data_IF_457975533888
#
_entry.id   IF_457975533888
#
_cell.length_a   1.000
_cell.length_b   1.000
_cell.length_c   1.000
_cell.angle_alpha   90.00
_cell.angle_beta   90.00
_cell.angle_gamma   90.00
#
_symmetry.space_group_name_H-M   'P 1'
#
loop_
_entity.id
_entity.type
_entity.pdbx_description
1 polymer ?
#
# COMPACT_ATOMS: atom_id res chain seq x y z
N UNK A 1 27.65 -21.87 -2.94
CA UNK A 1 28.15 -21.72 -4.44
C UNK A 1 27.55 -20.17 -4.18
N UNK A 2 28.45 -19.51 -4.81
CA UNK A 2 28.17 -18.03 -4.57
C UNK A 2 27.15 -17.29 -6.50
N UNK A 3 25.61 -17.18 -6.03
CA UNK A 3 24.83 -16.78 -6.73
C UNK A 3 25.45 -15.42 -7.52
N UNK A 4 25.00 -15.26 -8.57
CA UNK A 4 25.74 -13.74 -9.48
C UNK A 4 24.81 -12.97 -8.64
N UNK A 5 23.19 -12.98 -8.09
CA UNK A 5 22.55 -12.26 -7.33
C UNK A 5 23.44 -11.77 -6.67
N UNK A 6 23.94 -12.17 -5.29
CA UNK A 6 25.01 -12.08 -4.45
C UNK A 6 26.42 -10.91 -4.55
N UNK A 7 26.88 -11.49 -5.85
CA UNK A 7 27.84 -10.68 -6.44
C UNK A 7 27.59 -9.45 -6.61
N UNK A 8 26.37 -8.78 -7.27
CA UNK A 8 26.22 -7.47 -7.84
C UNK A 8 25.35 -7.01 -6.55
N UNK A 9 24.82 -7.98 -5.67
CA UNK A 9 24.06 -6.84 -4.32
C UNK A 9 25.47 -6.48 -3.36
N UNK A 10 26.39 -6.79 -3.32
CA UNK A 10 27.84 -6.93 -2.44
C UNK A 10 28.37 -5.27 -3.41
N UNK A 11 28.22 -5.44 -4.71
CA UNK A 11 28.70 -4.23 -5.29
C UNK A 11 28.15 -3.11 -5.09
N UNK A 12 26.33 -3.45 -5.19
CA UNK A 12 25.93 -2.25 -4.58
C UNK A 12 25.48 -1.88 -3.24
N UNK A 13 25.99 -2.73 -2.65
CA UNK A 13 26.04 -2.61 -1.36
C UNK A 13 27.10 -1.49 -0.57
N UNK A 14 28.56 -2.00 -1.64
CA UNK A 14 29.56 -1.24 -0.73
C UNK A 14 29.88 -0.27 -1.67
N UNK A 15 29.12 0.28 -3.04
CA UNK A 15 29.56 1.19 -3.86
C UNK A 15 28.59 2.59 -3.66
N UNK A 16 27.14 1.89 -3.43
CA UNK A 16 26.53 2.79 -3.33
C UNK A 16 25.73 3.38 -2.35
N UNK A 17 25.42 2.53 -1.15
CA UNK A 17 25.25 3.12 0.12
C UNK A 17 26.15 3.81 0.95
N UNK A 18 27.26 3.72 0.59
CA UNK A 18 28.31 4.89 1.39
C UNK A 18 28.28 6.25 0.48
N UNK A 19 28.00 6.61 -1.00
CA UNK A 19 27.55 8.10 -1.22
C UNK A 19 26.13 8.40 -1.00
N UNK A 20 25.26 7.66 -0.09
CA UNK A 20 23.91 8.26 0.11
C UNK A 20 24.49 9.32 1.08
N UNK A 21 25.06 10.66 0.96
CA UNK A 21 25.05 11.24 1.76
C UNK A 21 24.12 12.17 2.73
N UNK A 22 22.84 11.72 2.87
CA UNK A 22 21.54 12.02 3.34
C UNK A 22 21.33 11.37 4.79
N UNK A 23 21.86 10.06 4.44
CA UNK A 23 21.63 9.21 5.85
C UNK A 23 22.74 9.45 6.82
N UNK A 24 22.23 9.10 8.27
CA UNK A 24 23.19 9.50 9.69
C UNK A 24 24.56 8.05 9.36
N UNK A 25 25.16 8.49 9.94
CA UNK A 25 26.52 7.92 9.67
C UNK A 25 26.56 6.39 10.75
N UNK A 26 25.43 5.92 11.54
CA UNK A 26 25.38 4.53 12.29
C UNK A 26 24.16 4.05 11.01
N UNK A 27 23.24 4.45 10.25
CA UNK A 27 22.18 4.21 9.55
C UNK A 27 23.20 3.15 8.27
N UNK A 28 24.45 4.13 7.93
CA UNK A 28 25.42 3.28 6.78
C UNK A 28 26.07 2.20 7.20
N UNK A 29 26.51 2.35 8.53
CA UNK A 29 27.02 0.92 8.85
C UNK A 29 26.13 -0.43 9.37
N UNK A 30 24.80 0.34 9.83
CA UNK A 30 24.02 -1.09 9.86
C UNK A 30 23.47 -1.25 7.94
N UNK A 31 23.12 -0.97 7.47
CA UNK A 31 23.35 -0.56 6.16
C UNK A 31 23.85 -1.84 5.32
N UNK A 32 25.46 -1.30 5.73
CA UNK A 32 26.55 -2.13 4.93
C UNK A 32 26.98 -3.35 5.50
N UNK A 33 26.31 -3.78 6.52
CA UNK A 33 26.84 -5.15 7.63
C UNK A 33 25.46 -6.28 7.45
N UNK A 34 24.52 -5.43 7.82
CA UNK A 34 22.99 -6.10 6.97
C UNK A 34 22.04 -5.94 5.57
N UNK A 35 23.21 -5.40 4.70
CA UNK A 35 22.60 -5.07 3.58
C UNK A 35 22.03 -6.20 2.62
N UNK A 36 23.95 -6.92 2.31
CA UNK A 36 23.83 -8.56 1.80
C UNK A 36 22.99 -9.83 2.46
N UNK A 37 22.92 -9.57 3.36
CA UNK A 37 21.51 -11.01 4.17
C UNK A 37 20.39 -10.39 3.74
N UNK A 38 19.78 -9.22 4.18
CA UNK A 38 18.35 -8.51 3.98
C UNK A 38 18.00 -8.47 2.74
N UNK A 39 18.85 -8.08 1.57
CA UNK A 39 18.37 -7.52 0.42
C UNK A 39 17.96 -8.62 -0.64
N UNK A 40 18.68 -9.94 -0.78
CA UNK A 40 18.26 -11.25 -1.08
C UNK A 40 17.21 -11.76 -0.60
N UNK A 41 16.78 -11.72 0.65
CA UNK A 41 15.40 -12.17 1.22
C UNK A 41 14.48 -11.20 0.73
N UNK A 42 14.58 -9.94 0.87
CA UNK A 42 13.40 -8.99 0.29
C UNK A 42 13.21 -9.42 -1.28
N UNK A 43 14.40 -9.23 -2.14
CA UNK A 43 14.32 -9.46 -3.36
C UNK A 43 13.46 -11.04 -3.30
N UNK A 44 13.63 -12.05 -3.11
CA UNK A 44 13.15 -13.32 -3.11
C UNK A 44 11.71 -13.37 -2.60
N UNK A 45 11.20 -12.86 -1.45
CA UNK A 45 9.90 -12.07 -1.11
C UNK A 45 8.88 -11.83 -1.76
N UNK A 46 9.60 -10.53 -2.32
CA UNK A 46 8.92 -10.07 -3.83
C UNK A 46 8.79 -10.69 -5.12
N UNK A 47 9.83 -11.50 -5.49
CA UNK A 47 9.81 -12.08 -6.46
C UNK A 47 8.38 -13.31 -6.26
N UNK A 48 8.47 -13.93 -5.64
CA UNK A 48 7.22 -15.15 -4.95
C UNK A 48 6.23 -14.40 -4.81
N UNK A 49 6.04 -13.26 -4.21
CA UNK A 49 4.60 -12.86 -3.95
C UNK A 49 4.05 -12.24 -5.52
N UNK A 50 5.06 -11.79 -6.21
CA UNK A 50 4.87 -11.32 -7.56
C UNK A 50 4.90 -12.59 -8.44
N UNK A 51 4.89 -13.74 -8.33
CA UNK A 51 5.13 -15.05 -8.76
C UNK A 51 3.51 -15.35 -8.89
N UNK A 52 2.96 -15.35 -7.66
CA UNK A 52 1.55 -16.08 -6.89
C UNK A 52 0.86 -14.77 -7.93
N UNK A 53 1.25 -13.94 -8.25
CA UNK A 53 -0.14 -12.51 -9.21
C UNK A 53 0.49 -13.12 -10.39
N UNK A 54 0.65 -13.93 -11.33
CA UNK A 54 1.14 -13.87 -12.58
C UNK A 54 -0.43 -14.48 -12.91
N UNK A 55 -1.06 -15.55 -12.42
CA UNK A 55 -2.12 -16.36 -12.81
C UNK A 55 -3.05 -15.62 -12.46
N UNK A 56 -3.47 -14.59 -11.99
CA UNK A 56 -4.71 -13.45 -11.49
C UNK A 56 -4.36 -12.53 -12.59
N UNK A 57 -5.44 -12.27 -13.52
CA UNK A 57 -6.07 -11.15 -14.16
C UNK A 57 -5.86 -9.90 -13.67
N UNK A 58 -5.27 -8.79 -14.32
CA UNK A 58 -5.42 -7.36 -14.14
C UNK A 58 -6.13 -6.75 -14.01
N UNK A 59 -7.18 -6.62 -12.79
CA UNK A 59 -8.33 -5.46 -13.25
C UNK A 59 -8.20 -4.26 -12.72
N UNK A 60 -9.17 -3.11 -13.36
CA UNK A 60 -8.82 -2.24 -13.17
C UNK A 60 -9.40 -1.67 -11.82
N UNK A 61 -8.94 -0.39 -11.21
CA UNK A 61 -8.87 -0.03 -9.88
C UNK A 61 -10.32 0.27 -9.09
N UNK A 62 -10.89 -0.42 -8.29
CA UNK A 62 -12.29 -0.67 -7.92
C UNK A 62 -12.52 0.57 -7.43
N UNK A 63 -13.86 1.71 -7.60
CA UNK A 63 -14.06 3.16 -7.47
C UNK A 63 -13.65 3.16 -6.19
N UNK A 64 -13.98 2.36 -5.32
CA UNK A 64 -13.98 2.86 -3.72
C UNK A 64 -12.01 2.95 -3.29
N UNK A 65 -11.29 1.84 -4.01
CA UNK A 65 -10.22 2.07 -4.10
C UNK A 65 -9.64 3.45 -4.38
N UNK A 66 -10.28 4.03 -5.58
CA UNK A 66 -9.41 5.11 -6.22
C UNK A 66 -9.96 6.17 -5.40
N UNK A 67 -11.22 6.67 -4.77
CA UNK A 67 -11.38 7.45 -3.84
C UNK A 67 -10.64 7.48 -2.73
N UNK A 68 -9.81 6.27 -1.61
CA UNK A 68 -8.78 6.12 -0.78
C UNK A 68 -7.70 7.02 -1.35
N UNK A 69 -7.34 6.28 -2.47
CA UNK A 69 -6.06 6.76 -3.39
C UNK A 69 -5.98 8.34 -3.83
N UNK A 70 -6.98 8.72 -3.68
CA UNK A 70 -7.12 10.40 -3.60
C UNK A 70 -7.08 11.16 -2.86
N UNK A 71 -7.58 10.40 -1.91
CA UNK A 71 -7.48 11.01 -0.42
C UNK A 71 -6.09 11.23 0.43
N UNK A 72 -5.68 9.81 -0.11
CA UNK A 72 -3.84 9.58 0.64
C UNK A 72 -3.24 10.29 -0.70
N UNK A 73 -3.15 10.81 -1.66
CA UNK A 73 -2.85 12.05 -2.63
C UNK A 73 -2.58 13.41 -2.29
N UNK A 74 -4.06 13.76 -1.61
CA UNK A 74 -4.26 15.07 -1.29
C UNK A 74 -3.38 14.99 0.16
N UNK A 75 -3.57 13.93 0.79
CA UNK A 75 -2.34 14.27 2.32
C UNK A 75 -1.54 14.21 1.89
N UNK A 76 -0.55 13.35 1.21
CA UNK A 76 0.84 13.53 0.41
C UNK A 76 0.96 14.66 -0.36
N UNK A 77 0.10 15.65 -0.53
CA UNK A 77 0.41 17.10 -1.54
C UNK A 77 0.21 17.88 -0.15
N UNK A 78 -0.93 17.65 0.70
CA UNK A 78 -0.94 19.14 2.05
C UNK A 78 0.45 18.59 3.26
N UNK A 79 0.90 17.23 3.37
CA UNK A 79 1.94 17.22 4.26
C UNK A 79 3.52 17.49 3.82
N UNK A 80 3.48 17.69 2.11
CA UNK A 80 4.58 17.93 1.87
C UNK A 80 4.33 19.22 1.69
N UNK A 81 3.45 20.35 1.32
CA UNK A 81 3.34 21.48 1.46
C UNK A 81 3.23 22.63 3.09
N UNK A 82 3.10 21.69 3.85
CA UNK A 82 3.48 21.65 5.22
C UNK A 82 4.66 22.04 5.69
N UNK A 83 5.72 20.87 5.02
CA UNK A 83 6.90 20.87 5.16
C UNK A 83 7.87 21.95 4.95
N UNK A 84 7.28 22.91 3.72
CA UNK A 84 7.72 23.90 3.38
C UNK A 84 8.01 24.87 4.69
N UNK A 85 8.82 25.89 4.08
CA UNK A 85 9.46 27.10 5.17
C UNK A 85 8.53 28.32 5.74
N UNK A 86 7.87 28.03 4.36
CA UNK A 86 6.49 29.23 4.12
C UNK A 86 6.02 29.08 5.35
N UNK A 87 5.49 27.81 5.77
CA UNK A 87 4.59 27.85 6.98
C UNK A 87 5.29 27.50 8.27
N UNK A 88 6.65 27.61 8.38
CA UNK A 88 7.11 27.50 9.26
C UNK A 88 7.41 28.83 10.58
N UNK A 89 7.21 28.59 11.50
CA UNK A 89 7.31 29.75 12.42
C UNK A 89 8.58 29.93 12.46
N UNK A 90 8.64 31.71 12.78
CA UNK A 90 9.26 32.20 12.22
C UNK A 90 10.97 31.89 13.06
N UNK A 91 12.03 31.45 12.45
CA UNK A 91 13.43 31.36 13.64
C UNK A 91 14.39 32.42 13.62
N UNK A 92 14.13 33.46 14.69
CA UNK A 92 14.54 34.62 14.88
C UNK A 92 16.43 34.61 14.65
N UNK A 93 17.02 33.28 15.30
CA UNK A 93 18.41 33.30 14.77
C UNK A 93 19.04 32.73 13.72
N UNK A 94 17.90 32.25 12.79
CA UNK A 94 18.16 31.66 11.39
C UNK A 94 18.46 33.40 10.63
N UNK A 95 17.06 34.17 10.79
CA UNK A 95 17.13 35.36 9.69
C UNK A 95 17.77 36.65 10.61
N UNK A 96 18.29 36.77 11.68
CA UNK A 96 19.64 37.78 12.22
C UNK A 96 20.74 36.93 11.52
N UNK A 97 21.12 35.84 10.97
CA UNK A 97 22.29 34.75 11.17
C UNK A 97 23.33 35.01 12.53
N UNK A 98 22.41 35.39 13.30
CA UNK A 98 23.46 35.63 14.68
C UNK A 98 23.68 34.35 15.37
N UNK A 99 24.62 34.47 16.70
CA UNK A 99 25.38 33.40 17.00
C UNK A 99 24.20 32.87 18.65
N UNK A 100 24.76 31.70 18.52
CA UNK A 100 23.39 31.97 19.92
C UNK A 100 23.76 32.01 21.42
N UNK A 101 25.02 32.65 21.59
CA UNK A 101 25.81 33.49 22.43
C UNK A 101 25.06 34.93 22.05
N UNK A 102 24.84 35.16 21.49
CA UNK A 102 24.15 37.22 21.08
C UNK A 102 23.30 37.81 22.54
N UNK A 103 24.09 38.45 22.84
CA UNK A 103 23.06 39.65 23.71
C UNK A 103 21.59 39.76 23.39
N UNK A 104 20.29 39.31 24.26
CA UNK A 104 19.73 39.73 23.73
C UNK A 104 18.49 40.94 23.29
N UNK A 105 19.46 41.99 23.47
CA UNK A 105 19.14 43.51 23.34
C UNK A 105 19.63 43.49 22.25
N UNK A 106 21.18 43.19 21.45
CA UNK A 106 21.56 43.01 20.07
C UNK A 106 20.72 41.77 19.05
N UNK A 107 20.59 41.12 19.60
CA UNK A 107 19.47 40.27 18.24
C UNK A 107 18.11 40.96 18.38
N UNK A 108 17.79 41.76 18.95
CA UNK A 108 16.23 42.18 18.62
C UNK A 108 16.42 43.40 17.79
N UNK A 109 17.32 44.49 18.40
CA UNK A 109 18.45 45.48 17.53
C UNK A 109 18.00 45.17 15.90
N UNK A 110 18.73 44.02 15.88
CA UNK A 110 18.97 43.50 14.15
C UNK A 110 17.51 43.16 13.83
N UNK A 111 16.46 42.46 14.87
CA UNK A 111 15.61 42.04 14.40
C UNK A 111 15.03 43.35 13.77
N UNK A 112 15.24 44.78 14.56
CA UNK A 112 13.95 45.57 14.65
C UNK A 112 14.34 46.44 13.34
N UNK A 113 15.70 45.92 12.32
CA UNK A 113 16.44 47.05 11.33
C UNK A 113 15.50 45.78 10.18
N UNK A 114 15.25 44.71 10.39
CA UNK A 114 14.37 43.62 9.02
C UNK A 114 13.33 43.35 9.14
N UNK A 115 12.27 43.89 10.12
CA UNK A 115 10.70 44.00 10.54
C UNK A 115 10.20 44.97 11.44
N UNK A 116 9.09 45.16 11.64
CA UNK A 116 8.81 45.89 13.05
C UNK A 116 8.33 44.46 14.16
N UNK A 117 9.07 45.27 15.49
CA UNK A 117 9.27 44.47 16.70
C UNK A 117 7.47 44.19 16.85
N UNK A 118 7.56 42.71 16.93
CA UNK A 118 5.82 42.58 17.46
C UNK A 118 5.48 41.95 18.96
N UNK A 119 4.29 41.83 19.38
CA UNK A 119 4.25 41.77 20.87
C UNK A 119 5.19 40.93 21.53
N UNK A 120 4.91 39.81 20.83
CA UNK A 120 5.57 38.44 21.45
C UNK A 120 7.25 38.76 21.32
N UNK A 121 7.87 39.23 20.02
CA UNK A 121 8.79 39.78 20.25
C UNK A 121 9.58 40.30 21.28
N UNK A 122 8.77 41.62 21.78
CA UNK A 122 8.83 41.78 23.36
C UNK A 122 9.00 40.77 24.59
N UNK A 123 8.00 39.68 24.42
CA UNK A 123 8.17 39.13 25.81
C UNK A 123 8.98 38.34 25.52
N UNK A 124 9.31 37.53 24.04
CA UNK A 124 10.70 36.63 23.80
C UNK A 124 12.34 37.54 24.31
N UNK A 125 11.91 38.63 24.09
CA UNK A 125 13.20 39.82 24.92
C UNK A 125 13.33 39.36 26.20
N UNK A 126 12.33 39.28 26.94
CA UNK A 126 12.33 39.53 28.33
C UNK A 126 12.29 38.24 28.73
N UNK A 127 12.16 37.13 28.34
CA UNK A 127 12.33 35.79 28.67
C UNK A 127 13.73 35.49 28.05
N UNK A 128 14.49 35.51 27.15
CA UNK A 128 15.85 36.06 27.16
C UNK A 128 17.03 36.56 27.70
N UNK A 129 16.59 37.67 28.72
CA UNK A 129 17.59 38.61 29.24
C UNK A 129 17.06 38.19 31.08
N UNK A 130 16.01 37.03 31.58
CA UNK A 130 15.54 36.93 32.23
C UNK A 130 17.11 35.70 32.71
N UNK A 131 17.18 34.45 31.54
CA UNK A 131 17.63 33.38 31.78
C UNK A 131 18.42 33.01 30.01
N UNK A 132 19.98 33.09 30.06
CA UNK A 132 20.12 32.65 28.88
C UNK A 132 20.07 31.38 28.71
N UNK A 133 19.69 30.66 29.02
CA UNK A 133 19.58 29.29 29.07
C UNK A 133 18.27 28.93 28.37
N UNK A 134 17.04 30.19 28.02
CA UNK A 134 16.12 29.86 27.54
C UNK A 134 15.70 30.06 26.01
N UNK A 135 17.33 30.41 25.61
CA UNK A 135 17.43 30.26 23.69
C UNK A 135 17.98 29.07 23.98
N UNK A 136 18.30 27.78 24.68
CA UNK A 136 18.22 26.55 24.49
C UNK A 136 17.29 25.91 23.65
N UNK A 137 16.13 26.13 25.22
CA UNK A 137 14.76 25.76 24.87
C UNK A 137 13.99 26.52 23.90
N UNK A 138 14.34 27.32 23.39
CA UNK A 138 13.87 28.01 22.16
C UNK A 138 14.06 27.17 20.67
N UNK A 139 15.36 26.54 21.10
CA UNK A 139 16.01 25.74 19.64
C UNK A 139 15.16 23.87 19.58
N UNK A 140 15.16 23.60 20.91
CA UNK A 140 14.51 22.76 20.92
C UNK A 140 12.77 22.61 20.85
N UNK A 141 11.72 23.28 21.43
CA UNK A 141 10.60 23.05 21.78
C UNK A 141 9.90 24.21 20.98
N UNK A 142 10.84 25.16 20.59
CA UNK A 142 9.82 26.56 19.50
C UNK A 142 9.67 28.03 20.67
N UNK A 143 9.17 28.97 19.49
CA UNK A 143 9.19 30.24 20.22
C UNK A 143 7.39 29.83 21.10
N UNK A 144 6.76 29.51 20.37
CA UNK A 144 5.08 29.34 21.13
C UNK A 144 5.45 28.61 22.41
N UNK A 145 5.85 27.64 22.66
CA UNK A 145 6.49 27.14 24.12
C UNK A 145 6.88 28.16 24.99
N UNK A 146 7.72 28.84 25.14
CA UNK A 146 8.47 29.84 25.72
C UNK A 146 7.49 31.25 26.29
N UNK A 147 6.54 31.14 24.87
CA UNK A 147 5.68 32.39 25.47
C UNK A 147 4.18 32.30 25.66
N UNK A 148 4.14 31.09 25.57
CA UNK A 148 2.53 30.96 26.96
C UNK A 148 2.60 29.87 28.01
N UNK A 149 3.76 29.42 28.36
CA UNK A 149 5.00 28.68 29.61
C UNK A 149 4.95 29.32 30.42
N UNK A 150 4.49 29.82 31.23
CA UNK A 150 5.20 30.51 32.88
C UNK A 150 6.88 29.68 33.46
N UNK A 151 6.38 28.62 33.35
CA UNK A 151 7.27 27.78 34.03
C UNK A 151 8.31 27.20 33.22
N UNK A 152 8.15 27.69 32.02
CA UNK A 152 9.59 27.28 31.38
C UNK A 152 10.45 28.01 31.31
N UNK A 153 10.85 29.06 32.46
CA UNK A 153 11.49 30.46 32.01
C UNK A 153 12.65 30.35 33.54
N UNK A 154 12.39 29.08 34.36
CA UNK A 154 13.12 28.89 35.07
C UNK A 154 14.91 28.39 34.65
N UNK A 155 15.31 28.24 36.00
CA UNK A 155 17.02 27.88 35.71
C UNK A 155 16.86 26.31 34.35
N UNK A 156 17.95 26.35 33.64
CA UNK A 156 17.51 25.31 32.97
C UNK A 156 18.11 23.59 34.21
N UNK A 157 17.80 23.49 34.92
CA UNK A 157 17.17 22.17 35.76
C UNK A 157 16.61 20.93 35.05
N UNK A 158 17.33 19.83 35.54
CA UNK A 158 15.89 18.98 34.65
C UNK A 158 14.76 19.01 34.74
N UNK A 159 13.63 19.62 35.76
CA UNK A 159 12.70 19.90 36.04
C UNK A 159 12.20 20.88 35.03
N UNK A 160 12.78 21.60 34.66
CA UNK A 160 12.01 22.74 33.76
C UNK A 160 12.56 22.29 32.16
N UNK A 161 12.92 21.81 31.82
CA UNK A 161 12.50 20.64 30.83
C UNK A 161 12.06 19.89 30.61
N UNK A 162 11.28 19.06 31.35
CA UNK A 162 10.36 17.96 31.62
C UNK A 162 9.62 19.06 31.54
N UNK A 163 9.14 20.04 32.25
CA UNK A 163 7.82 21.06 32.24
C UNK A 163 8.08 21.52 31.06
N UNK A 164 8.63 21.94 30.06
CA UNK A 164 8.10 22.62 28.56
C UNK A 164 8.01 20.97 27.74
N UNK A 165 8.55 20.21 28.01
CA UNK A 165 8.33 18.71 27.26
C UNK A 165 6.37 18.72 27.05
N UNK A 166 6.19 18.71 28.72
CA UNK A 166 4.98 17.76 28.94
C UNK A 166 3.71 19.61 28.47
N UNK A 167 4.30 20.48 28.20
CA UNK A 167 3.48 21.74 27.59
C UNK A 167 3.56 21.43 26.09
N UNK A 168 4.70 20.77 25.50
CA UNK A 168 4.95 20.82 23.86
C UNK A 168 4.34 19.82 23.52
N UNK A 169 3.93 18.80 24.49
CA UNK A 169 2.94 17.25 23.47
C UNK A 169 1.74 17.73 23.32
N UNK A 170 0.87 18.07 23.51
CA UNK A 170 -0.16 17.85 22.70
C UNK A 170 -0.06 19.16 21.43
N UNK A 171 1.20 20.25 21.44
CA UNK A 171 1.03 20.37 20.05
C UNK A 171 1.63 19.35 19.41
N UNK A 172 2.79 18.82 19.61
CA UNK A 172 3.66 17.47 18.80
C UNK A 172 2.18 16.36 18.57
N UNK A 173 1.19 16.28 19.42
CA UNK A 173 0.50 14.94 18.54
C UNK A 173 -0.68 15.71 17.94
N UNK A 174 -1.11 16.42 18.01
CA UNK A 174 -2.06 16.99 17.04
C UNK A 174 -1.52 16.35 15.47
N UNK A 175 -0.46 17.12 15.20
CA UNK A 175 -0.33 16.39 13.81
C UNK A 175 -0.54 14.63 13.53
N UNK A 176 0.01 14.18 14.72
CA UNK A 176 -0.08 12.72 14.51
C UNK A 176 -1.41 12.03 14.48
N UNK A 177 -2.62 12.61 15.75
CA UNK A 177 -3.71 12.28 15.25
C UNK A 177 -4.24 12.77 14.13
N UNK A 178 -4.07 14.13 13.54
CA UNK A 178 -4.71 14.29 12.15
C UNK A 178 -4.24 12.94 10.72
N UNK A 179 -2.63 12.53 11.08
CA UNK A 179 -2.31 11.57 10.00
C UNK A 179 -3.41 10.62 10.76
N UNK A 180 -3.34 10.03 11.72
CA UNK A 180 -3.66 8.71 12.09
C UNK A 180 -5.30 8.45 11.64
N UNK A 181 -6.00 9.77 11.58
CA UNK A 181 -7.55 10.34 11.34
C UNK A 181 -7.66 9.74 9.21
N UNK A 182 -6.66 10.25 9.11
CA UNK A 182 -6.48 10.18 7.37
C UNK A 182 -6.13 8.10 7.10
N UNK A 183 -5.08 7.65 8.01
CA UNK A 183 -4.91 7.05 7.23
C UNK A 183 -5.96 6.25 8.02
N UNK A 184 -6.84 5.99 8.87
CA UNK A 184 -8.18 5.64 9.48
C UNK A 184 -8.93 5.00 8.17
N UNK A 185 -9.45 6.59 7.86
CA UNK A 185 -10.55 7.11 6.70
C UNK A 185 -10.32 6.44 5.45
N UNK A 186 -8.61 6.02 4.66
CA UNK A 186 -8.00 5.30 3.93
C UNK A 186 -7.90 3.65 4.20
N UNK A 187 -8.15 3.43 5.44
CA UNK A 187 -7.89 2.18 5.61
C UNK A 187 -9.32 1.58 5.61
N UNK A 188 -10.55 2.41 5.88
CA UNK A 188 -11.61 2.48 6.69
C UNK A 188 -12.47 0.99 5.97
N UNK A 189 -13.75 0.54 6.69
CA UNK A 189 -14.71 -0.43 5.73
C UNK A 189 -15.29 0.16 4.58
N UNK A 190 -15.47 1.30 4.50
CA UNK A 190 -16.24 2.31 3.83
C UNK A 190 -15.48 2.37 2.15
N UNK A 191 -13.81 2.11 2.13
CA UNK A 191 -13.07 1.38 0.81
C UNK A 191 -13.39 0.13 0.22
N UNK A 192 -13.72 -1.11 1.47
CA UNK A 192 -13.74 -2.38 1.01
C UNK A 192 -12.70 -3.13 1.85
N UNK A 193 -12.63 -4.48 1.30
CA UNK A 193 -11.71 -5.40 1.91
C UNK A 193 -10.81 -5.11 1.68
N UNK A 194 -9.99 -4.73 0.54
CA UNK A 194 -8.76 -4.42 0.21
C UNK A 194 -8.05 -2.98 0.84
N UNK A 195 -9.24 -2.41 1.71
CA UNK A 195 -8.55 -1.11 2.79
C UNK A 195 -7.79 -1.57 4.03
N UNK A 196 -9.18 -2.46 4.54
CA UNK A 196 -9.24 -2.82 5.88
C UNK A 196 -8.41 -3.76 6.17
N UNK A 197 -8.04 -4.50 5.34
CA UNK A 197 -6.22 -5.64 5.30
C UNK A 197 -5.20 -5.10 5.92
N UNK A 198 -5.34 -3.58 5.37
CA UNK A 198 -4.03 -3.03 5.94
C UNK A 198 -4.16 -1.52 6.69
N UNK A 199 -5.25 -1.91 7.79
CA UNK A 199 -5.64 -0.88 8.66
C UNK A 199 -4.69 -1.27 10.11
N UNK A 200 -4.44 -2.80 10.32
CA UNK A 200 -3.62 -2.67 11.64
C UNK A 200 -1.78 -2.69 11.31
N UNK A 201 -1.38 -2.44 10.05
CA UNK A 201 -0.37 -2.01 9.48
C UNK A 201 0.13 -0.76 9.70
N UNK A 202 -0.90 0.59 8.96
CA UNK A 202 -1.07 2.12 8.77
C UNK A 202 -1.14 2.20 10.22
N UNK A 203 -1.95 1.67 11.21
CA UNK A 203 -2.08 2.15 12.59
C UNK A 203 -0.72 1.79 13.43
N UNK A 204 0.08 1.00 13.29
CA UNK A 204 1.46 0.76 13.59
C UNK A 204 2.19 2.02 13.07
N UNK A 205 1.89 1.59 12.01
CA UNK A 205 2.94 2.56 11.33
C UNK A 205 2.97 4.04 11.71
N UNK A 206 1.48 4.75 12.01
CA UNK A 206 1.41 5.86 12.90
C UNK A 206 1.41 5.79 13.80
N UNK A 207 1.51 5.22 14.88
CA UNK A 207 1.87 4.85 15.93
C UNK A 207 3.04 4.27 16.72
N UNK A 208 4.29 4.06 15.72
CA UNK A 208 5.16 3.93 15.58
C UNK A 208 6.13 5.31 15.68
N UNK A 209 5.42 6.21 14.37
CA UNK A 209 5.86 7.79 13.99
C UNK A 209 5.85 8.74 15.60
N UNK A 210 4.60 8.20 15.80
CA UNK A 210 4.44 8.83 17.15
C UNK A 210 5.62 9.02 18.16
N UNK A 211 5.29 7.46 18.68
CA UNK A 211 6.06 6.89 19.31
C UNK A 211 7.84 7.68 19.53
N UNK A 212 8.53 7.02 18.60
CA UNK A 212 9.33 7.50 18.05
C UNK A 212 9.72 9.15 17.66
N UNK A 213 8.96 9.94 17.83
CA UNK A 213 9.31 11.09 17.85
C UNK A 213 8.86 12.19 18.99
N UNK A 214 8.30 11.35 19.64
CA UNK A 214 8.10 11.65 21.76
C UNK A 214 9.21 11.52 22.24
N UNK A 215 9.54 10.08 21.98
CA UNK A 215 10.74 9.46 22.68
C UNK A 215 11.75 10.31 22.48
N UNK A 216 12.02 10.61 20.72
CA UNK A 216 13.11 11.44 20.69
C UNK A 216 13.69 12.71 21.21
N UNK A 217 11.94 13.48 21.47
CA UNK A 217 12.24 14.90 22.17
C UNK A 217 12.30 14.85 23.68
N UNK A 218 11.99 13.59 24.21
CA UNK A 218 11.72 13.44 25.43
C UNK A 218 12.92 12.92 26.10
N UNK A 219 13.89 12.28 25.26
CA UNK A 219 15.22 11.77 25.80
C UNK A 219 16.16 13.31 25.11
N UNK A 220 16.20 13.51 24.62
CA UNK A 220 16.97 14.85 24.27
C UNK A 220 17.48 15.47 24.83
N UNK A 221 19.09 16.15 25.23
CA UNK A 221 19.16 16.78 26.15
C UNK A 221 19.88 18.46 25.33
N UNK A 222 19.02 19.62 25.59
CA UNK A 222 19.01 20.52 25.12
C UNK A 222 20.32 21.05 25.92
N UNK A 223 21.31 20.50 26.28
CA UNK A 223 22.60 21.33 26.96
C UNK A 223 23.84 20.87 25.82
N UNK A 224 22.99 19.89 24.70
CA UNK A 224 24.22 19.61 23.87
C UNK A 224 24.54 20.95 23.27
N UNK A 225 23.90 21.63 22.70
CA UNK A 225 23.77 22.87 21.54
C UNK A 225 25.00 24.15 22.83
N UNK A 226 25.25 23.82 24.33
CA UNK A 226 26.59 24.12 24.98
C UNK A 226 27.70 24.68 23.62
N UNK A 227 27.73 23.43 23.41
CA UNK A 227 29.36 23.37 22.54
C UNK A 227 29.14 24.36 21.26
N UNK A 228 28.36 24.56 20.61
CA UNK A 228 28.36 25.26 19.37
C UNK A 228 28.88 26.43 19.05
N UNK A 229 29.45 26.83 18.55
CA UNK A 229 30.41 28.49 18.58
C UNK A 229 29.73 28.83 17.20
N UNK A 230 29.53 28.17 16.27
CA UNK A 230 28.99 28.88 15.01
C UNK A 230 27.69 28.48 14.71
N UNK A 231 26.71 29.35 14.16
CA UNK A 231 25.11 28.97 13.67
C UNK A 231 24.90 27.93 12.87
N UNK A 232 25.79 27.50 12.40
CA UNK A 232 25.42 25.89 11.59
C UNK A 232 25.83 24.76 12.39
N UNK A 233 26.27 24.90 13.58
CA UNK A 233 26.76 23.81 14.40
C UNK A 233 25.42 23.94 15.12
N UNK A 234 24.50 25.19 15.30
CA UNK A 234 23.30 24.75 16.59
C UNK A 234 22.49 23.94 16.04
N UNK A 235 21.92 22.64 16.67
CA UNK A 235 20.94 22.25 16.02
C UNK A 235 19.92 22.75 16.42
N UNK A 236 18.77 23.68 15.56
CA UNK A 236 17.42 23.42 15.43
C UNK A 236 16.27 22.81 15.29
N UNK A 237 16.76 21.58 16.64
CA UNK A 237 15.38 20.70 16.72
C UNK A 237 14.27 20.80 16.65
N UNK A 238 13.41 22.03 17.18
CA UNK A 238 11.88 22.04 16.71
C UNK A 238 11.50 22.27 15.05
N UNK A 239 12.53 22.92 14.39
CA UNK A 239 12.20 23.10 13.21
C UNK A 239 12.80 21.80 12.16
N UNK A 240 13.36 21.03 12.77
CA UNK A 240 14.21 19.73 12.14
C UNK A 240 13.54 18.75 11.94
N UNK A 241 12.57 18.37 13.66
CA UNK A 241 11.48 17.57 13.33
C UNK A 241 10.25 17.58 12.81
N UNK A 242 10.24 19.35 13.30
CA UNK A 242 8.55 19.45 12.01
C UNK A 242 8.99 19.07 10.85
N UNK A 243 10.18 19.16 10.10
CA UNK A 243 10.14 19.27 8.51
C UNK A 243 10.24 17.34 8.03
N UNK A 244 10.85 17.30 9.03
CA UNK A 244 11.49 15.09 9.28
C UNK A 244 9.58 14.83 9.27
N UNK A 245 9.05 15.17 10.56
CA UNK A 245 7.79 14.95 10.89
C UNK A 245 6.66 14.68 9.29
N UNK A 246 6.78 15.87 8.89
CA UNK A 246 5.61 16.03 7.49
C UNK A 246 5.79 15.27 6.58
N UNK A 247 7.54 15.19 6.56
CA UNK A 247 7.94 14.00 5.04
C UNK A 247 8.11 12.71 5.73
N UNK A 248 7.85 11.90 7.00
CA UNK A 248 7.61 10.85 7.12
C UNK A 248 5.92 10.41 7.06
N UNK A 249 5.35 11.29 7.46
CA UNK A 249 3.73 11.15 7.09
C UNK A 249 3.57 10.96 5.41
N UNK A 250 4.02 11.89 4.19
CA UNK A 250 4.16 11.73 2.94
C UNK A 250 4.45 10.60 2.87
N UNK A 251 5.93 10.16 3.28
CA UNK A 251 6.28 8.54 2.91
C UNK A 251 5.59 8.03 2.94
N UNK A 252 4.90 7.44 4.67
CA UNK A 252 3.98 6.49 4.95
C UNK A 252 2.75 6.61 3.81
N UNK A 253 2.36 7.90 3.81
CA UNK A 253 0.99 7.96 2.90
C UNK A 253 1.06 6.95 1.23
N UNK A 254 1.99 7.54 0.84
CA UNK A 254 2.74 7.13 -0.54
C UNK A 254 3.24 6.03 -0.19
N UNK A 255 3.68 5.47 0.81
CA UNK A 255 3.48 3.68 0.43
C UNK A 255 2.11 3.23 0.70
N UNK A 256 1.56 3.67 1.50
CA UNK A 256 0.49 3.35 1.89
C UNK A 256 -0.38 3.23 0.20
N UNK A 257 -0.30 4.16 -0.29
CA UNK A 257 -1.13 4.42 -1.66
C UNK A 257 -0.35 3.64 -2.81
N UNK A 258 0.24 3.73 -2.88
CA UNK A 258 1.73 2.67 -3.70
C UNK A 258 0.82 0.98 -3.15
N UNK A 259 1.00 0.97 -2.38
CA UNK A 259 0.65 -0.78 -1.55
C UNK A 259 -0.92 -0.98 -2.14
N UNK A 260 -1.94 -0.14 -2.07
CA UNK A 260 -2.97 -0.50 -1.74
C UNK A 260 -3.50 -0.54 -3.38
N UNK A 261 -2.76 0.59 -4.24
CA UNK A 261 -2.93 0.78 -5.96
C UNK A 261 -2.37 -1.18 -6.35
N UNK A 262 -0.74 -1.18 -6.22
CA UNK A 262 -0.54 -2.65 -6.63
C UNK A 262 -1.46 -3.89 -6.51
N UNK A 263 -1.57 -3.98 -5.05
CA UNK A 263 -2.94 -4.88 -4.59
C UNK A 263 -4.46 -4.95 -4.79
N UNK A 264 -5.06 -3.74 -5.06
CA UNK A 264 -6.54 -3.68 -5.71
C UNK A 264 -6.60 -3.90 -6.97
N UNK A 265 -5.12 -3.27 -8.14
CA UNK A 265 -5.08 -4.05 -9.47
C UNK A 265 -4.37 -5.62 -9.75
N UNK A 266 -4.27 -6.39 -8.74
CA UNK A 266 -3.77 -8.01 -8.66
C UNK A 266 -2.37 -7.62 -9.24
N UNK A 267 -1.84 -6.50 -9.00
CA UNK A 267 0.48 -6.55 -9.50
C UNK A 267 0.72 -7.30 -8.53
N UNK A 268 0.35 -6.93 -6.96
CA UNK A 268 0.88 -7.42 -5.98
C UNK A 268 0.24 -8.14 -5.01
N UNK A 269 0.87 -9.16 -4.53
CA UNK A 269 -0.52 -10.08 -3.17
C UNK A 269 -1.62 -9.97 -3.89
N UNK A 270 -1.95 -10.38 -5.34
CA UNK A 270 -3.30 -11.09 -5.49
C UNK A 270 -3.40 -11.97 -4.81
N UNK A 271 -4.46 -11.83 -3.83
CA UNK A 271 -5.21 -13.47 -3.34
C UNK A 271 -6.32 -13.99 -4.29
N UNK A 272 -5.84 -15.02 -4.53
CA UNK A 272 -7.54 -15.74 -5.03
C UNK A 272 -8.92 -15.50 -3.84
N UNK A 273 -9.75 -15.67 -5.15
CA UNK A 273 -11.00 -15.41 -4.36
C UNK A 273 -11.26 -16.86 -3.39
N UNK A 274 -11.87 -17.07 -2.25
CA UNK A 274 -12.10 -17.54 -1.58
C UNK A 274 -12.50 -18.96 -2.04
N UNK A 275 -12.01 -20.42 -1.52
CA UNK A 275 -12.27 -21.48 -2.41
C UNK A 275 -14.30 -21.47 -2.15
N UNK A 276 -14.85 -20.89 -1.46
CA UNK A 276 -16.18 -21.14 -0.69
C UNK A 276 -16.97 -19.56 -1.61
N UNK A 277 -16.55 -19.01 -1.73
CA UNK A 277 -17.08 -18.20 -2.65
C UNK A 277 -16.68 -18.71 -4.71
N UNK A 278 -16.11 -19.45 -4.74
CA UNK A 278 -14.94 -19.78 -5.96
C UNK A 278 -17.14 -21.32 -6.25
N UNK A 279 -16.88 -21.89 -4.91
CA UNK A 279 -17.70 -22.78 -4.92
C UNK A 279 -19.01 -22.61 -5.13
N UNK A 280 -19.31 -21.51 -4.78
CA UNK A 280 -20.77 -20.91 -4.97
C UNK A 280 -21.54 -20.77 -6.24
N UNK A 281 -20.28 -19.36 -6.41
CA UNK A 281 -20.20 -19.41 -8.11
C UNK A 281 -20.50 -20.20 -9.08
N UNK A 282 -19.95 -21.45 -9.00
CA UNK A 282 -19.71 -22.60 -9.69
C UNK A 282 -20.81 -23.66 -9.20
N UNK A 283 -21.31 -23.33 -8.52
CA UNK A 283 -22.52 -24.20 -7.98
C UNK A 283 -23.91 -23.27 -8.36
N UNK A 284 -24.32 -22.29 -8.31
CA UNK A 284 -25.04 -21.22 -8.32
C UNK A 284 -25.19 -21.39 -10.28
N UNK A 285 -23.71 -21.76 -11.28
CA UNK A 285 -23.96 -22.04 -12.32
C UNK A 285 -24.58 -22.99 -12.88
N UNK A 286 -23.84 -23.86 -11.72
CA UNK A 286 -23.87 -25.53 -12.26
C UNK A 286 -25.95 -25.74 -11.96
N UNK A 287 -26.35 -24.95 -11.08
CA UNK A 287 -28.04 -25.09 -10.98
C UNK A 287 -28.51 -24.27 -11.96
N UNK A 288 -28.34 -23.20 -12.48
CA UNK A 288 -28.93 -22.65 -13.68
C UNK A 288 -28.74 -23.05 -14.89
N UNK A 289 -27.82 -24.14 -14.98
CA UNK A 289 -27.90 -25.19 -16.03
C UNK A 289 -28.44 -25.92 -16.32
N UNK A 290 -28.49 -26.72 -15.30
CA UNK A 290 -29.31 -27.79 -14.53
C UNK A 290 -30.99 -27.38 -14.89
N UNK A 291 -31.53 -26.58 -14.30
CA UNK A 291 -32.72 -26.02 -14.54
C UNK A 291 -33.01 -25.51 -15.79
N UNK A 292 -32.23 -25.15 -16.60
CA UNK A 292 -32.25 -24.94 -18.45
C UNK A 292 -32.12 -26.33 -19.21
N UNK A 293 -31.46 -26.99 -18.54
CA UNK A 293 -31.82 -28.87 -19.09
C UNK A 293 -33.00 -29.41 -18.87
N UNK A 294 -33.21 -29.19 -17.88
CA UNK A 294 -34.59 -29.73 -16.92
C UNK A 294 -36.35 -29.28 -18.30
N UNK A 295 -36.04 -27.33 -18.12
CA UNK A 295 -36.84 -26.99 -19.30
C UNK A 295 -36.91 -27.11 -20.47
N UNK A 296 -35.43 -27.55 -21.32
CA UNK A 296 -35.41 -28.06 -22.55
C UNK A 296 -36.24 -29.58 -22.66
N UNK A 297 -35.95 -30.23 -21.49
CA UNK A 297 -36.07 -31.59 -21.82
C UNK A 297 -37.91 -31.54 -21.34
N UNK A 298 -38.03 -30.56 -20.80
CA UNK A 298 -39.92 -30.77 -20.61
C UNK A 298 -40.38 -30.50 -21.87
N UNK A 299 -39.59 -29.21 -22.26
CA UNK A 299 -40.13 -28.72 -23.69
C UNK A 299 -40.02 -29.89 -24.53
N UNK A 300 -38.74 -30.82 -24.97
CA UNK A 300 -38.86 -31.44 -25.88
C UNK A 300 -40.02 -32.48 -25.59
N UNK A 301 -39.92 -33.04 -24.15
CA UNK A 301 -41.32 -34.31 -24.06
C UNK A 301 -42.79 -33.59 -24.16
N UNK A 302 -42.58 -32.13 -24.14
CA UNK A 302 -43.82 -31.50 -24.48
C UNK A 302 -44.43 -31.75 -25.97
N UNK A 303 -43.53 -31.07 -26.92
CA UNK A 303 -43.29 -31.38 -28.49
C UNK A 303 -43.48 -32.70 -28.95
N UNK A 304 -42.53 -34.23 -28.19
CA UNK A 304 -42.61 -34.95 -28.44
C UNK A 304 -43.80 -35.72 -28.48
N UNK A 305 -45.04 -35.22 -27.23
CA UNK A 305 -45.90 -35.64 -26.78
C UNK A 305 -47.36 -35.16 -27.85
N UNK A 306 -47.29 -33.57 -28.07
CA UNK A 306 -48.38 -33.18 -29.16
C UNK A 306 -48.18 -33.06 -30.59
N UNK A 307 -48.80 -33.98 -30.95
CA UNK A 307 -48.74 -33.68 -32.64
C UNK A 307 -48.28 -32.72 -33.15
N UNK A 308 -49.48 -31.60 -33.30
CA UNK A 308 -49.43 -30.90 -34.13
C UNK A 308 -47.63 -29.53 -33.37
N UNK A 309 -47.37 -29.53 -32.55
CA UNK A 309 -45.97 -28.97 -31.90
C UNK A 309 -45.02 -30.03 -32.67
N UNK A 310 -45.06 -31.26 -32.72
CA UNK A 310 -44.05 -32.15 -33.84
C UNK A 310 -43.80 -31.93 -35.14
N UNK A 311 -45.36 -31.48 -35.91
CA UNK A 311 -45.48 -31.35 -36.90
C UNK A 311 -44.84 -29.74 -37.63
N UNK A 312 -44.82 -29.20 -36.42
CA UNK A 312 -44.14 -27.40 -36.65
C UNK A 312 -42.74 -27.98 -36.90
N UNK A 313 -42.15 -28.49 -35.53
CA UNK A 313 -40.87 -28.71 -35.46
C UNK A 313 -40.09 -29.63 -36.63
N UNK A 314 -40.74 -30.83 -37.44
CA UNK A 314 -40.13 -31.45 -38.24
C UNK A 314 -40.00 -30.48 -40.03
N UNK A 315 -41.86 -29.46 -39.64
CA UNK A 315 -41.48 -28.22 -40.80
C UNK A 315 -40.73 -27.79 -40.93
N UNK A 316 -39.83 -27.14 -39.51
CA UNK A 316 -38.60 -25.82 -39.39
C UNK A 316 -37.54 -26.54 -39.85
N UNK A 317 -37.63 -27.19 -39.35
CA UNK A 317 -36.04 -28.53 -39.50
C UNK A 317 -36.11 -28.47 -41.34
N UNK A 318 -37.61 -28.96 -42.06
CA UNK A 318 -37.55 -29.38 -43.32
C UNK A 318 -37.09 -27.97 -43.87
N UNK A 319 -37.69 -26.89 -44.07
CA UNK A 319 -37.21 -25.52 -44.38
C UNK A 319 -35.95 -25.17 -44.16
N UNK A 320 -35.19 -25.34 -43.05
CA UNK A 320 -34.13 -25.05 -43.12
C UNK A 320 -33.21 -25.69 -43.67
N UNK A 321 -33.44 -27.20 -43.50
CA UNK A 321 -32.72 -27.80 -44.62
C UNK A 321 -32.57 -27.59 -46.02
N UNK A 322 -33.35 -27.08 -46.46
CA UNK A 322 -34.14 -26.78 -47.68
C UNK A 322 -33.27 -25.36 -48.06
N UNK A 323 -33.39 -24.33 -46.60
CA UNK A 323 -32.39 -23.03 -46.90
C UNK A 323 -30.84 -23.56 -47.36
N UNK A 324 -30.51 -24.12 -46.01
CA UNK A 324 -29.19 -24.70 -46.00
C UNK A 324 -28.79 -25.61 -47.49
N UNK A 325 -29.59 -25.79 -47.87
CA UNK A 325 -29.48 -27.08 -49.12
C UNK A 325 -29.03 -26.35 -50.69
N UNK A 326 -29.83 -24.81 -50.36
CA UNK A 326 -30.05 -24.10 -51.25
C UNK A 326 -29.04 -23.44 -51.08
N UNK A 327 -28.62 -22.42 -49.78
CA UNK A 327 -27.41 -21.15 -49.97
C UNK A 327 -26.20 -22.77 -50.37
N UNK A 328 -25.89 -23.68 -49.74
CA UNK A 328 -24.73 -24.49 -50.17
C UNK A 328 -24.80 -24.80 -51.75
N UNK A 329 -25.82 -24.72 -52.60
CA UNK A 329 -26.33 -24.96 -53.74
C UNK A 329 -25.78 -23.71 -54.54
N UNK A 330 -25.62 -22.76 -53.90
CA UNK A 330 -24.39 -21.67 -54.64
C UNK A 330 -23.51 -21.69 -54.99
N UNK A 331 -23.18 -21.43 -56.15
CA UNK A 331 -21.98 -21.68 -56.67
C UNK A 331 -20.31 -21.00 -56.11
N UNK A 332 -21.10 -19.36 -55.54
CA UNK A 332 -19.79 -18.95 -54.78
C UNK A 332 -19.32 -19.83 -53.61
N UNK A 333 -20.53 -20.33 -52.95
CA UNK A 333 -20.47 -20.90 -51.72
C UNK A 333 -19.72 -22.23 -51.71
N UNK A 334 -20.58 -22.89 -52.39
CA UNK A 334 -19.43 -24.25 -52.73
C UNK A 334 -17.88 -24.21 -53.21
N UNK A 335 -17.91 -23.04 -54.20
CA UNK A 335 -16.79 -22.91 -54.16
C UNK A 335 -15.50 -22.58 -53.17
N UNK A 336 -16.36 -21.58 -51.96
CA UNK A 336 -15.59 -21.20 -50.68
C UNK A 336 -15.66 -22.58 -50.08
N UNK A 337 -16.50 -23.54 -50.08
CA UNK A 337 -16.33 -24.88 -49.40
C UNK A 337 -15.50 -25.57 -49.88
N UNK A 338 -15.56 -25.78 -50.76
CA UNK A 338 -14.66 -26.84 -51.71
C UNK A 338 -13.33 -26.07 -51.63
N UNK A 339 -13.13 -24.89 -51.44
CA UNK A 339 -11.89 -23.94 -51.57
C UNK A 339 -11.31 -24.22 -49.68
N UNK A 340 -11.62 -24.02 -49.25
CA UNK A 340 -11.64 -24.24 -47.56
C UNK A 340 -11.54 -26.35 -47.42
N UNK A 341 -11.81 -27.04 -48.45
CA UNK A 341 -11.77 -28.44 -48.05
C UNK A 341 -10.63 -28.80 -48.68
N UNK A 342 -10.12 -28.05 -49.34
CA UNK A 342 -9.09 -28.58 -50.49
C UNK A 342 -7.68 -28.08 -49.44
N UNK A 343 -7.94 -26.98 -48.67
CA UNK A 343 -6.44 -26.78 -48.17
C UNK A 343 -7.02 -26.93 -46.53
N UNK A 344 -8.36 -28.13 -45.98
CA UNK A 344 -7.78 -28.61 -44.99
C UNK A 344 -7.30 -30.07 -44.92
N UNK A 345 -6.22 -29.72 -43.77
CA UNK A 345 -5.20 -31.24 -43.69
C UNK A 345 -6.12 -32.37 -42.73
N UNK A 346 -6.56 -33.13 -43.52
CA UNK A 346 -7.55 -33.92 -42.58
C UNK A 346 -6.54 -35.34 -41.61
N UNK A 347 -5.29 -35.33 -41.50
CA UNK A 347 -4.38 -36.06 -41.53
C UNK A 347 -4.54 -35.14 -39.77
N UNK A 348 -4.26 -33.88 -40.00
CA UNK A 348 -3.54 -33.14 -39.12
C UNK A 348 -5.20 -32.60 -37.86
N UNK A 349 -6.30 -33.15 -38.93
CA UNK A 349 -7.60 -33.08 -38.24
C UNK A 349 -7.88 -34.34 -37.45
N UNK A 350 -7.71 -35.13 -37.85
CA UNK A 350 -8.10 -36.43 -37.63
C UNK A 350 -6.82 -36.63 -35.71
N UNK A 351 -5.61 -36.32 -36.26
CA UNK A 351 -4.95 -36.02 -34.89
C UNK A 351 -5.49 -35.26 -34.10
N UNK A 352 -5.98 -34.15 -34.55
CA UNK A 352 -6.36 -33.23 -33.16
C UNK A 352 -7.98 -33.74 -32.92
N UNK A 353 -8.74 -34.14 -33.17
CA UNK A 353 -9.85 -34.97 -33.08
C UNK A 353 -9.20 -36.33 -32.15
N UNK A 354 -8.55 -37.01 -32.47
CA UNK A 354 -7.89 -38.12 -31.09
C UNK A 354 -7.58 -37.46 -30.45
N UNK A 355 -7.00 -36.36 -30.32
CA UNK A 355 -6.21 -35.74 -28.94
C UNK A 355 -7.32 -35.27 -27.82
N UNK A 356 -8.31 -34.64 -29.16
CA UNK A 356 -9.61 -33.59 -27.69
C UNK A 356 -10.38 -34.86 -27.43
N UNK A 357 -10.51 -36.04 -28.26
CA UNK A 357 -11.15 -37.15 -27.45
C UNK A 357 -10.44 -37.66 -26.24
N UNK A 358 -9.23 -37.92 -26.34
CA UNK A 358 -8.10 -38.46 -25.44
C UNK A 358 -8.26 -37.72 -24.17
N UNK A 359 -8.76 -36.61 -24.46
CA UNK A 359 -8.27 -35.36 -23.19
C UNK A 359 -9.57 -35.04 -22.92
N UNK A 360 -10.94 -35.68 -23.16
CA UNK A 360 -12.12 -35.64 -22.88
C UNK A 360 -12.43 -37.06 -21.64
N UNK A 361 -11.78 -38.03 -22.47
CA UNK A 361 -11.60 -39.56 -21.47
C UNK A 361 -10.68 -39.38 -20.57
N UNK A 362 -9.70 -38.66 -20.91
CA UNK A 362 -9.03 -38.65 -19.38
C UNK A 362 -9.23 -37.51 -18.62
N UNK A 363 -9.84 -36.28 -19.07
CA UNK A 363 -10.79 -35.69 -17.87
C UNK A 363 -12.06 -36.85 -17.15
N UNK A 364 -12.67 -37.11 -17.79
CA UNK A 364 -13.93 -38.62 -17.69
C UNK A 364 -13.03 -39.33 -16.48
N UNK A 365 -12.07 -39.98 -16.99
CA UNK A 365 -11.45 -40.76 -15.97
C UNK A 365 -10.74 -40.41 -14.85
N UNK A 366 -10.08 -39.22 -15.16
CA UNK A 366 -9.73 -38.06 -13.79
C UNK A 366 -10.58 -38.19 -12.73
N UNK A 367 -12.09 -37.60 -13.34
CA UNK A 367 -12.68 -37.43 -12.29
C UNK A 367 -13.03 -39.13 -11.87
N UNK A 368 -13.66 -39.79 -12.33
CA UNK A 368 -13.57 -41.46 -12.00
C UNK A 368 -12.61 -41.23 -11.02
N UNK A 369 -11.41 -41.10 -10.69
CA UNK A 369 -10.05 -41.68 -10.27
C UNK A 369 -10.06 -40.75 -8.80
N UNK A 370 -10.71 -39.54 -8.79
CA UNK A 370 -10.96 -38.83 -7.78
C UNK A 370 -11.85 -39.24 -6.86
N UNK A 371 -12.85 -39.16 -7.10
CA UNK A 371 -14.55 -40.26 -6.57
C UNK A 371 -13.58 -41.38 -6.04
N UNK A 372 -13.21 -42.19 -6.38
CA UNK A 372 -12.28 -43.41 -5.97
C UNK A 372 -11.55 -43.32 -4.73
N UNK A 373 -10.82 -42.27 -5.07
CA UNK A 373 -9.92 -41.87 -3.80
C UNK A 373 -10.32 -40.96 -2.66
N UNK A 374 -11.60 -39.97 -3.20
CA UNK A 374 -12.50 -39.71 -1.67
C UNK A 374 -13.46 -40.49 -1.08
N UNK A 375 -13.91 -41.98 -1.83
CA UNK A 375 -14.53 -43.19 -1.15
C UNK A 375 -13.54 -44.05 -0.31
N UNK A 376 -11.89 -44.18 -0.77
CA UNK A 376 -11.00 -44.57 0.10
C UNK A 376 -10.84 -44.18 0.98
N UNK A 377 -10.60 -43.32 1.16
CA UNK A 377 -10.19 -42.16 2.41
C UNK A 377 -11.28 -42.15 3.67
N UNK A 378 -12.23 -42.65 3.90
CA UNK A 378 -13.53 -42.63 4.86
C UNK A 378 -13.92 -44.23 5.52
N UNK A 379 -12.69 -45.03 4.93
CA UNK A 379 -12.82 -46.35 5.85
C UNK A 379 -11.54 -46.60 6.71
N UNK A 380 -11.11 -45.64 7.30
CA UNK A 380 -9.78 -45.96 8.44
C UNK A 380 -10.14 -44.43 9.46
N UNK A 381 -10.92 -44.71 10.04
CA UNK A 381 -11.21 -44.41 11.54
C UNK A 381 -11.49 -45.19 12.56
N UNK A 382 -10.41 -45.82 12.96
CA UNK A 382 -10.38 -46.48 14.37
C UNK A 382 -11.50 -46.03 15.47
N UNK A 383 -12.80 -46.35 15.66
CA UNK A 383 -13.00 -46.72 16.86
C UNK A 383 -12.49 -46.56 17.60
N UNK A 384 -12.99 -45.73 18.74
CA UNK A 384 -12.55 -45.37 19.94
C UNK A 384 -13.24 -46.09 21.28
N UNK A 385 -12.76 -46.76 21.86
CA UNK A 385 -13.31 -48.11 23.14
C UNK A 385 -13.95 -47.25 23.80
N UNK A 386 -15.26 -47.71 23.96
CA UNK A 386 -16.28 -46.91 25.19
C UNK A 386 -15.31 -47.49 26.48
N UNK A 387 -15.96 -46.23 27.38
CA UNK A 387 -15.85 -45.76 28.85
C UNK A 387 -16.97 -45.15 29.21
#
# INVERSE_FOLDING_TARGET
>A
MFNWQNIVLFGISYFVIPRLTFLPSSLHSLLIIFGPLLLPRVINLFNTSRAASRSIPVRPVPTKVQRALNLLFFAVVVWGALSLPYFAEENVFRITQSRWQIEPNVLFTRLSLLRPLTEDDAKLRERFTLNSANKMLYFTFGPDTLLNYLWCTGPATSDSVRNCFYYAVPKLLTPHIAHLAVLGLATSSLVGPEGSRFRTHATIAGLTLVVAETWYLGTYDPSTNKRAKVLQEVDFVHWRLRVLRYLAFALVDAALAATLYLTSTNRWLARPEPIANRLEATTKIAEETLHKLRALGLLENSINRDPGLRQVREEYWRTEGQVMSEAIAEPEVTEKINAAISNMDFATLEGKVGEVADGILSAIDGLRGSQTLSASGTSDSPAAPAA
#
